data_IF_236554861084
#
_entry.id   IF_236554861084
#
_cell.length_a   1.000
_cell.length_b   1.000
_cell.length_c   1.000
_cell.angle_alpha   90.00
_cell.angle_beta   90.00
_cell.angle_gamma   90.00
#
_symmetry.space_group_name_H-M   'P 1'
#
loop_
_entity.id
_entity.type
_entity.pdbx_description
1 polymer ?
#
# COMPACT_ATOMS: atom_id res chain seq x y z
N UNK A 1 -14.33 4.76 -2.83
CA UNK A 1 -13.91 3.21 -2.66
C UNK A 1 -13.37 2.78 -1.99
N UNK A 2 -12.09 2.78 -2.15
CA UNK A 2 -11.19 1.83 -1.10
C UNK A 2 -10.99 1.84 0.39
N UNK A 3 -11.76 2.94 1.20
CA UNK A 3 -11.88 2.80 2.27
C UNK A 3 -12.93 1.88 2.81
N UNK A 4 -14.30 1.98 1.76
CA UNK A 4 -15.59 1.60 1.77
C UNK A 4 -15.45 -0.43 1.82
N UNK A 5 -14.26 -0.55 1.00
CA UNK A 5 -13.96 -1.78 0.81
C UNK A 5 -12.85 -2.50 1.52
N UNK A 6 -12.23 -1.39 2.56
CA UNK A 6 -11.15 -2.10 3.36
C UNK A 6 -12.33 -2.19 4.94
N UNK A 7 -13.52 -1.52 4.74
CA UNK A 7 -14.26 -1.29 6.19
C UNK A 7 -15.02 -2.89 5.94
N UNK A 8 -15.25 -2.90 4.84
CA UNK A 8 -16.15 -4.52 4.39
C UNK A 8 -15.31 -5.48 4.88
N UNK A 9 -14.41 -5.56 4.71
CA UNK A 9 -13.35 -6.80 4.38
C UNK A 9 -12.82 -7.25 6.03
N UNK A 10 -13.29 -6.59 7.02
CA UNK A 10 -13.26 -7.73 8.15
C UNK A 10 -12.29 -7.18 8.57
N UNK A 11 -11.45 -8.54 9.74
CA UNK A 11 -10.51 -8.76 10.14
C UNK A 11 -9.56 -9.43 9.98
N UNK A 12 -10.55 -10.74 9.63
CA UNK A 12 -9.91 -11.67 9.45
C UNK A 12 -8.75 -12.44 7.68
N UNK A 13 -8.00 -12.96 7.61
CA UNK A 13 -7.52 -13.72 6.74
C UNK A 13 -8.20 -14.41 5.59
N UNK A 14 -9.19 -14.04 4.62
CA UNK A 14 -10.27 -14.59 3.90
C UNK A 14 -9.88 -14.09 2.02
N UNK A 15 -10.57 -15.20 1.55
CA UNK A 15 -9.33 -15.15 0.25
C UNK A 15 -10.09 -13.96 -0.58
N UNK A 16 -11.34 -13.38 -0.48
CA UNK A 16 -12.05 -11.96 -0.83
C UNK A 16 -10.99 -10.57 -0.55
N UNK A 17 -10.89 -10.63 0.99
CA UNK A 17 -9.73 -10.00 1.93
C UNK A 17 -8.82 -9.70 1.50
N UNK A 18 -8.13 -10.93 0.68
CA UNK A 18 -6.53 -11.17 0.62
C UNK A 18 -6.66 -10.39 -1.01
N UNK A 19 -7.75 -10.20 -2.18
CA UNK A 19 -7.56 -9.59 -3.06
C UNK A 19 -7.77 -8.16 -2.71
N UNK A 20 -8.78 -8.05 -2.13
CA UNK A 20 -8.87 -6.30 -1.93
C UNK A 20 -7.53 -5.37 -1.60
N UNK A 21 -6.99 -6.26 -0.45
CA UNK A 21 -5.30 -6.11 0.29
C UNK A 21 -4.37 -5.95 -0.64
N UNK A 22 -4.57 -6.73 -1.90
CA UNK A 22 -3.12 -7.02 -2.48
C UNK A 22 -4.00 -5.18 -3.41
N UNK A 23 -4.70 -5.55 -4.32
CA UNK A 23 -5.14 -4.04 -5.04
C UNK A 23 -4.86 -2.77 -3.96
N UNK A 24 -5.32 -2.89 -2.82
CA UNK A 24 -4.84 -1.36 -2.24
C UNK A 24 -3.78 -1.45 -2.30
N UNK A 25 -2.39 -2.17 -1.83
CA UNK A 25 -1.45 -1.88 -2.66
C UNK A 25 -0.62 -1.82 -3.49
N UNK A 26 -1.57 -2.02 -4.17
CA UNK A 26 -0.62 -1.81 -5.56
C UNK A 26 -1.47 -0.84 -6.74
N UNK A 27 -2.66 -0.35 -6.32
CA UNK A 27 -3.12 1.05 -6.95
C UNK A 27 -2.68 2.17 -6.88
N UNK A 28 -2.07 2.52 -5.44
CA UNK A 28 -1.35 4.02 -5.17
C UNK A 28 -0.38 3.94 -6.79
N UNK A 29 0.64 2.91 -6.78
CA UNK A 29 1.82 2.65 -8.09
C UNK A 29 0.99 2.98 -9.09
N UNK A 30 -0.24 2.59 -9.43
CA UNK A 30 -0.74 2.47 -10.77
C UNK A 30 -1.33 4.23 -10.94
N UNK A 31 -1.99 4.66 -10.06
CA UNK A 31 -2.39 5.94 -9.62
C UNK A 31 -1.46 6.95 -9.55
N UNK A 32 -0.32 6.93 -9.15
CA UNK A 32 1.03 7.92 -9.52
C UNK A 32 1.48 7.38 -10.88
N UNK A 33 1.60 6.68 -11.60
CA UNK A 33 2.07 6.12 -12.58
C UNK A 33 1.11 6.83 -13.88
N UNK A 34 -0.07 6.82 -14.06
CA UNK A 34 -1.36 7.28 -14.80
C UNK A 34 -1.41 8.58 -14.36
N UNK A 35 -0.76 9.28 -13.41
CA UNK A 35 -1.36 10.78 -12.93
C UNK A 35 -1.43 11.90 -14.03
N UNK A 36 -0.01 11.83 -14.90
CA UNK A 36 -0.12 12.86 -15.48
C UNK A 36 -0.95 12.61 -16.46
N UNK A 37 -1.99 11.23 -17.45
CA UNK A 37 -2.32 11.27 -18.21
C UNK A 37 -3.68 11.77 -17.15
N UNK A 38 -4.45 11.31 -16.30
CA UNK A 38 -5.28 12.18 -15.51
C UNK A 38 -5.67 13.50 -15.22
N UNK A 39 -4.25 13.85 -14.87
CA UNK A 39 -4.76 15.30 -15.00
C UNK A 39 -4.28 16.64 -16.53
N UNK A 40 -4.39 15.87 -17.42
CA UNK A 40 -4.30 16.56 -18.86
C UNK A 40 -5.21 16.67 -18.87
N UNK A 41 -6.47 16.37 -18.82
CA UNK A 41 -7.79 17.42 -19.79
C UNK A 41 -8.27 18.84 -18.81
N UNK A 42 -7.34 18.51 -17.90
CA UNK A 42 -7.44 19.60 -16.63
C UNK A 42 -6.35 21.08 -16.95
N UNK A 43 -5.51 20.76 -17.45
CA UNK A 43 -4.02 21.64 -17.80
C UNK A 43 -4.69 22.60 -18.40
N UNK A 44 -4.02 24.12 -18.46
CA UNK A 44 -4.42 25.48 -18.99
C UNK A 44 -3.95 24.95 -20.60
N UNK A 45 -4.53 25.11 -21.75
CA UNK A 45 -4.29 25.05 -22.53
C UNK A 45 -5.50 23.96 -23.89
N UNK A 46 -5.43 24.02 -24.77
CA UNK A 46 -6.28 23.27 -25.67
C UNK A 46 -5.51 22.03 -25.51
N UNK A 47 -6.78 20.81 -25.56
CA UNK A 47 -6.59 19.46 -25.10
C UNK A 47 -5.55 18.53 -25.93
N UNK A 48 -4.86 19.12 -27.22
CA UNK A 48 -4.20 18.54 -27.81
C UNK A 48 -2.20 19.30 -27.94
N UNK A 49 -2.55 19.74 -26.49
CA UNK A 49 -0.95 20.53 -26.73
C UNK A 49 -0.22 19.05 -25.90
N UNK A 50 1.31 19.32 -26.12
CA UNK A 50 1.94 18.24 -25.36
C UNK A 50 2.12 19.21 -24.33
N UNK A 51 2.10 20.47 -24.19
CA UNK A 51 2.08 20.90 -22.89
C UNK A 51 0.94 20.19 -21.45
N UNK A 52 0.13 20.23 -21.78
CA UNK A 52 -0.89 19.19 -20.95
C UNK A 52 -0.28 17.99 -20.01
N UNK A 53 0.41 17.32 -20.54
CA UNK A 53 0.87 16.08 -19.77
C UNK A 53 2.45 16.51 -18.59
N UNK A 54 2.45 17.72 -19.04
CA UNK A 54 3.94 18.55 -18.06
C UNK A 54 4.13 18.16 -16.78
N UNK A 55 5.01 18.08 -15.72
CA UNK A 55 4.89 18.24 -14.69
C UNK A 55 4.42 19.26 -14.16
N UNK A 56 4.73 20.48 -14.44
CA UNK A 56 4.67 22.29 -14.40
C UNK A 56 3.35 22.57 -14.42
N UNK A 57 2.04 21.59 -15.00
CA UNK A 57 0.65 21.77 -14.87
C UNK A 57 -0.23 21.33 -13.70
N UNK A 58 -0.58 22.45 -12.84
CA UNK A 58 -1.21 22.25 -11.50
C UNK A 58 -0.39 21.81 -10.48
N UNK A 59 0.17 22.41 -9.87
CA UNK A 59 1.24 21.31 -8.83
C UNK A 59 0.77 21.07 -7.44
N UNK A 60 -0.24 22.03 -7.05
CA UNK A 60 -0.83 22.18 -5.96
C UNK A 60 -1.78 20.90 -6.12
N UNK A 61 -2.63 20.52 -6.80
CA UNK A 61 -3.60 19.47 -7.42
C UNK A 61 -2.83 17.91 -7.31
N UNK A 62 -1.54 17.80 -8.35
CA UNK A 62 -0.80 16.63 -8.10
C UNK A 62 -0.54 16.44 -7.07
N UNK A 63 0.12 17.37 -5.77
CA UNK A 63 0.64 16.94 -4.73
C UNK A 63 -0.32 16.57 -4.14
N UNK A 64 -1.69 17.03 -4.16
CA UNK A 64 -3.13 16.69 -3.40
C UNK A 64 -2.92 14.99 -3.43
N UNK A 65 -2.61 14.96 -4.50
CA UNK A 65 -3.38 13.80 -5.47
C UNK A 65 -2.30 12.50 -5.05
N UNK A 66 -0.87 12.63 -5.16
CA UNK A 66 -0.14 12.16 -4.46
C UNK A 66 -0.07 11.78 -2.96
N UNK A 67 -0.06 12.86 -2.13
CA UNK A 67 -0.61 12.46 -0.70
C UNK A 67 -1.40 11.70 -0.60
N UNK A 68 -2.80 11.75 -1.20
CA UNK A 68 -3.72 10.89 -1.11
C UNK A 68 -3.26 9.53 -1.16
N UNK A 69 -2.56 8.68 -2.13
CA UNK A 69 -1.87 8.05 -2.75
C UNK A 69 -1.05 6.88 -1.76
N UNK A 70 -0.36 8.09 -0.90
CA UNK A 70 0.34 7.67 -0.05
C UNK A 70 -0.37 7.72 1.23
N UNK A 71 -1.23 7.94 1.32
CA UNK A 71 -2.19 7.65 2.73
C UNK A 71 -3.28 6.33 2.54
N UNK A 72 -3.28 6.25 1.26
CA UNK A 72 -3.89 4.94 0.73
C UNK A 72 -2.91 3.98 1.00
N UNK A 73 -1.91 3.67 0.48
CA UNK A 73 -0.38 2.70 1.07
C UNK A 73 -0.44 2.66 2.09
N UNK A 74 -0.33 3.48 2.81
CA UNK A 74 -0.51 3.72 4.56
C UNK A 74 -1.27 2.86 5.23
N UNK A 75 -2.81 3.00 4.61
CA UNK A 75 -3.88 2.27 5.13
C UNK A 75 -3.71 1.05 4.98
N UNK A 76 -3.23 0.41 3.58
CA UNK A 76 -2.84 -0.60 3.01
C UNK A 76 -2.17 -1.42 3.96
N UNK A 77 -0.50 -0.94 3.82
CA UNK A 77 0.50 -1.59 4.84
C UNK A 77 -0.15 -2.02 7.09
N UNK A 78 -0.91 -0.76 6.88
CA UNK A 78 -1.80 -0.75 8.51
C UNK A 78 -2.45 -2.05 8.29
N UNK A 79 -3.32 -2.40 7.26
CA UNK A 79 -4.23 -3.94 7.26
C UNK A 79 -3.40 -4.64 7.02
N UNK A 80 -2.55 -5.03 6.50
CA UNK A 80 -1.43 -5.96 6.34
C UNK A 80 -0.87 -6.81 7.48
N UNK A 81 -0.53 -5.50 8.44
CA UNK A 81 0.05 -5.53 9.65
C UNK A 81 -1.23 -5.84 10.92
N UNK A 82 -2.26 -5.78 10.48
CA UNK A 82 -3.72 -6.31 11.56
C UNK A 82 -3.88 -7.79 11.24
N UNK A 83 -3.54 -7.99 10.11
CA UNK A 83 -3.93 -9.50 9.79
C UNK A 83 -2.50 -10.24 9.48
N UNK A 84 -1.31 -10.06 9.89
CA UNK A 84 -0.65 -10.53 10.24
C UNK A 84 0.25 -11.02 9.36
N UNK A 85 0.30 -10.34 8.47
CA UNK A 85 0.68 -10.80 7.04
C UNK A 85 2.11 -10.30 6.81
N UNK A 86 2.97 -9.30 7.37
CA UNK A 86 4.09 -8.60 7.53
C UNK A 86 4.78 -8.86 8.37
N UNK A 87 6.21 -9.42 8.14
CA UNK A 87 7.11 -10.77 8.87
C UNK A 87 8.01 -9.84 9.64
N UNK A 88 7.30 -8.87 11.38
CA UNK A 88 7.37 -7.81 11.84
C UNK A 88 7.34 -8.94 13.23
N UNK A 89 7.44 -10.02 13.82
CA UNK A 89 7.14 -10.57 14.88
C UNK A 89 8.28 -11.31 14.77
N UNK A 90 9.02 -11.90 16.15
CA UNK A 90 9.64 -12.50 15.89
C UNK A 90 9.99 -14.42 15.40
N UNK A 91 8.43 -14.50 15.75
CA UNK A 91 7.70 -15.71 15.49
C UNK A 91 7.58 -16.20 14.07
N UNK A 92 8.16 -14.91 12.94
CA UNK A 92 8.37 -14.98 11.11
C UNK A 92 9.47 -15.78 11.00
N UNK A 93 10.36 -15.30 11.94
CA UNK A 93 11.79 -15.43 11.53
C UNK A 93 12.30 -16.62 12.21
N UNK A 94 10.88 -17.73 12.96
CA UNK A 94 11.69 -18.61 13.68
C UNK A 94 12.24 -19.97 12.99
N UNK A 95 11.56 -19.97 11.83
CA UNK A 95 11.86 -21.42 10.76
C UNK A 95 13.18 -21.08 10.63
N UNK A 96 13.67 -19.76 10.97
CA UNK A 96 15.29 -19.87 10.49
C UNK A 96 16.32 -19.32 11.76
N UNK A 97 15.76 -19.34 12.89
CA UNK A 97 16.47 -19.28 14.53
C UNK A 97 17.11 -20.32 14.94
N UNK A 98 18.39 -20.51 14.82
CA UNK A 98 19.24 -21.88 15.39
C UNK A 98 18.77 -21.27 17.02
N UNK A 99 18.64 -22.74 17.72
CA UNK A 99 18.50 -22.85 18.91
C UNK A 99 19.56 -22.95 19.38
N UNK A 100 20.70 -22.52 20.68
CA UNK A 100 21.95 -23.44 21.08
C UNK A 100 20.83 -25.12 22.03
N UNK A 101 22.53 -26.08 22.09
CA UNK A 101 21.55 -26.79 22.58
C UNK A 101 21.00 -26.65 24.45
N UNK A 102 19.86 -27.61 24.48
CA UNK A 102 19.08 -27.27 25.94
C UNK A 102 19.86 -27.32 26.99
N UNK A 103 20.03 -26.57 27.92
CA UNK A 103 20.62 -26.60 29.28
C UNK A 103 20.76 -27.50 29.65
N UNK A 104 21.44 -28.17 30.14
CA UNK A 104 21.73 -29.86 30.91
C UNK A 104 21.42 -29.43 32.16
N UNK A 105 19.79 -29.62 32.68
CA UNK A 105 19.00 -29.71 33.71
C UNK A 105 19.82 -31.00 34.67
N UNK A 106 20.73 -30.13 35.41
CA UNK A 106 21.70 -30.86 36.12
C UNK A 106 20.54 -31.24 37.95
N UNK A 107 19.87 -32.20 37.88
CA UNK A 107 19.06 -32.53 38.97
C UNK A 107 20.38 -32.80 39.98
N UNK A 108 20.81 -32.43 40.97
CA UNK A 108 21.39 -33.11 42.10
C UNK A 108 20.24 -32.27 43.33
#
# INVERSE_FOLDING_TARGET
MQAFMLYMSGGGVQIFSMGIVAMLLFSPFKNISAMNTAFAPFAPGPPSSPSAKSFTTLPLQKLAYLACNILTLALGLWKCRSMGLLPTGTGDWLAFESRGPAPEISLF
#
